data_IF_060223724020
#
_entry.id   IF_060223724020
#
_cell.length_a   1.000
_cell.length_b   1.000
_cell.length_c   1.000
_cell.angle_alpha   90.00
_cell.angle_beta   90.00
_cell.angle_gamma   90.00
#
_symmetry.space_group_name_H-M   'P 1'
#
loop_
_entity.id
_entity.type
_entity.pdbx_description
1 polymer ?
#
# COMPACT_ATOMS: atom_id res chain seq x y z
N UNK A 1 -8.68 -3.65 -14.61
CA UNK A 1 -7.45 -3.62 -13.44
C UNK A 1 -8.80 -2.41 -12.62
N UNK A 2 -8.48 -3.06 -11.19
CA UNK A 2 -9.05 -2.14 -10.19
C UNK A 2 -8.45 -1.37 -9.62
N UNK A 3 -8.76 0.37 -9.67
CA UNK A 3 -7.40 0.90 -9.20
C UNK A 3 -7.62 1.86 -7.83
N UNK A 4 -6.32 2.19 -7.07
CA UNK A 4 -6.84 2.25 -5.79
C UNK A 4 -6.86 3.85 -5.52
N UNK A 5 -7.74 4.21 -4.83
CA UNK A 5 -7.39 5.97 -4.43
C UNK A 5 -6.45 6.22 -3.60
N UNK A 6 -5.52 5.38 -3.05
CA UNK A 6 -4.46 5.88 -2.90
C UNK A 6 -3.31 4.81 -2.93
N UNK A 7 -2.45 5.36 -2.79
CA UNK A 7 -1.11 4.44 -2.74
C UNK A 7 -0.10 4.76 -1.85
N UNK A 8 0.49 3.92 -1.08
CA UNK A 8 1.54 4.14 -0.52
C UNK A 8 2.75 3.76 -0.65
N UNK A 9 4.11 4.00 -0.75
CA UNK A 9 5.10 3.12 -1.31
C UNK A 9 6.74 3.70 -0.83
N UNK A 10 7.44 3.76 -1.35
CA UNK A 10 8.95 3.50 -0.45
C UNK A 10 8.82 3.85 1.16
N UNK A 11 8.24 2.66 1.66
CA UNK A 11 8.29 2.60 2.64
C UNK A 11 7.89 1.28 3.42
N UNK A 12 8.36 0.98 5.02
CA UNK A 12 8.18 -0.44 5.55
C UNK A 12 6.20 -0.38 5.81
N UNK A 13 5.54 -1.04 4.68
CA UNK A 13 4.26 -1.50 5.51
C UNK A 13 4.66 -2.81 6.21
N UNK A 14 3.88 -2.74 7.27
CA UNK A 14 3.80 -3.91 8.58
C UNK A 14 2.34 -4.01 8.67
N UNK A 15 2.02 -5.13 8.05
CA UNK A 15 0.65 -5.48 7.67
C UNK A 15 0.46 -6.67 8.97
N UNK A 16 -0.51 -6.02 10.45
CA UNK A 16 -0.50 -7.26 11.30
C UNK A 16 -1.71 -8.21 10.63
N UNK A 17 -1.27 -8.86 10.14
CA UNK A 17 -2.28 -10.39 9.47
C UNK A 17 -1.32 -11.81 10.41
N UNK A 18 -1.71 -12.61 10.32
CA UNK A 18 -1.62 -14.23 10.86
C UNK A 18 -0.29 -14.09 10.73
N UNK A 19 0.79 -13.69 9.80
CA UNK A 19 2.00 -14.30 9.04
C UNK A 19 2.79 -13.18 9.62
N UNK A 20 2.58 -12.08 9.80
CA UNK A 20 3.42 -10.84 10.45
C UNK A 20 4.37 -10.51 8.64
N UNK A 21 3.48 -10.25 7.95
CA UNK A 21 3.95 -9.96 6.31
C UNK A 21 4.95 -8.54 6.35
N UNK A 22 5.58 -8.07 5.79
CA UNK A 22 6.72 -6.51 5.27
C UNK A 22 5.99 -6.62 4.21
N UNK A 23 5.56 -5.45 3.64
CA UNK A 23 5.85 -5.07 2.40
C UNK A 23 5.92 -3.88 2.47
N UNK A 24 6.61 -3.44 0.96
CA UNK A 24 6.94 -1.94 0.49
C UNK A 24 6.07 -0.94 0.43
N UNK A 25 4.91 -1.52 -0.34
CA UNK A 25 4.25 -0.40 -0.80
C UNK A 25 2.43 -1.05 -0.54
N UNK A 26 1.60 -0.43 -0.51
CA UNK A 26 0.10 -0.43 0.37
C UNK A 26 -0.73 0.29 -0.96
N UNK A 27 -1.76 -0.16 -1.79
CA UNK A 27 -3.01 0.21 -2.65
C UNK A 27 -4.36 0.19 -1.46
N UNK A 28 -4.72 1.62 -1.09
CA UNK A 28 -6.14 1.59 -0.93
C UNK A 28 -7.16 1.84 -1.72
N UNK A 29 -8.37 1.29 -1.81
CA UNK A 29 -9.63 1.62 -2.16
C UNK A 29 -10.49 1.91 -0.96
N UNK A 30 -11.52 2.91 -1.38
CA UNK A 30 -12.50 2.96 -0.48
C UNK A 30 -12.48 2.96 1.27
N UNK A 31 -11.36 3.17 1.52
CA UNK A 31 -10.61 2.83 2.86
C UNK A 31 -10.33 1.56 3.67
N UNK A 32 -10.25 0.79 2.46
CA UNK A 32 -9.87 -0.65 3.03
C UNK A 32 -8.46 -0.87 1.90
N UNK A 33 -7.68 -1.99 2.98
CA UNK A 33 -6.66 -2.50 1.58
C UNK A 33 -7.28 -2.85 0.05
N UNK A 34 -6.63 -2.71 -0.26
CA UNK A 34 -6.74 -3.20 -2.24
C UNK A 34 -5.58 -4.20 -2.25
N UNK A 35 -4.24 -4.06 -1.88
CA UNK A 35 -3.55 -4.78 -2.15
C UNK A 35 -1.92 -4.47 -1.70
N UNK A 36 -1.43 -5.21 -1.01
CA UNK A 36 0.08 -4.84 -0.37
C UNK A 36 1.13 -5.79 -1.15
N UNK A 37 2.20 -5.40 -1.55
CA UNK A 37 3.47 -5.74 -2.77
C UNK A 37 4.56 -4.68 -2.53
N UNK A 38 5.37 -5.20 -3.39
CA UNK A 38 6.45 -4.46 -4.18
C UNK A 38 6.50 -3.37 -4.41
N UNK A 39 6.59 -1.88 -4.59
CA UNK A 39 6.36 -0.65 -5.12
C UNK A 39 6.12 -0.66 -6.30
N UNK A 40 6.81 -2.09 -7.17
CA UNK A 40 6.37 -2.45 -9.12
C UNK A 40 5.44 -3.11 -9.23
N UNK A 41 4.62 -4.28 -7.86
CA UNK A 41 3.77 -4.48 -7.93
C UNK A 41 2.18 -3.56 -7.76
N UNK A 42 2.47 -2.71 -6.35
CA UNK A 42 1.67 -1.88 -6.27
C UNK A 42 0.99 -0.29 -7.24
N UNK A 43 1.98 -0.07 -7.69
CA UNK A 43 2.20 1.10 -9.17
C UNK A 43 1.52 0.63 -10.12
N UNK A 44 1.14 -0.67 -10.31
CA UNK A 44 -0.25 -0.90 -11.20
C UNK A 44 -1.90 -0.43 -10.78
N UNK A 45 -1.65 -0.03 -9.62
CA UNK A 45 -2.72 0.18 -9.06
C UNK A 45 -3.19 1.49 -9.33
N UNK A 46 -2.32 2.18 -9.72
CA UNK A 46 -2.22 3.80 -9.90
C UNK A 46 -2.79 4.43 -11.08
N UNK A 47 -3.72 5.00 -11.29
CA UNK A 47 -4.21 5.77 -12.62
C UNK A 47 -3.48 7.76 -12.46
N UNK A 48 -3.71 8.03 -13.40
CA UNK A 48 -2.54 9.14 -14.00
C UNK A 48 -2.82 10.20 -12.23
N UNK A 49 -4.13 10.07 -11.54
CA UNK A 49 -4.65 10.92 -10.53
C UNK A 49 -4.18 10.74 -8.67
N UNK A 50 -3.86 9.41 -9.01
CA UNK A 50 -3.34 9.26 -7.63
C UNK A 50 -2.12 9.66 -6.61
N UNK A 51 -2.57 10.14 -5.54
CA UNK A 51 -1.86 10.42 -4.53
C UNK A 51 -0.81 9.50 -3.92
N UNK A 52 0.83 9.38 -4.52
CA UNK A 52 1.64 8.86 -4.15
C UNK A 52 2.40 8.71 -2.95
N UNK A 53 2.21 8.48 -1.62
CA UNK A 53 2.60 9.11 -0.40
C UNK A 53 4.08 8.46 -0.24
N UNK A 54 4.93 9.00 -0.71
CA UNK A 54 6.25 8.33 -0.54
C UNK A 54 6.59 8.27 1.27
N UNK A 55 6.65 7.40 1.77
CA UNK A 55 6.74 7.16 2.98
C UNK A 55 8.07 7.18 4.04
N UNK A 56 8.64 7.71 2.75
CA UNK A 56 10.19 8.25 3.01
C UNK A 56 11.06 7.56 3.96
N UNK A 57 11.20 5.96 4.36
CA UNK A 57 11.29 4.51 5.19
C UNK A 57 10.69 4.98 6.09
N UNK A 58 9.62 5.44 6.27
CA UNK A 58 8.57 4.89 7.81
C UNK A 58 8.19 4.11 7.63
N UNK A 59 8.03 3.56 9.13
CA UNK A 59 7.16 2.50 8.99
C UNK A 59 5.47 2.69 8.94
N UNK A 60 4.21 2.48 8.35
CA UNK A 60 2.96 2.05 8.86
C UNK A 60 3.02 1.30 8.75
N UNK A 61 2.00 1.18 10.40
CA UNK A 61 1.53 -0.09 10.92
C UNK A 61 -0.67 0.12 10.33
N UNK A 62 -0.73 -0.81 9.61
CA UNK A 62 -2.34 -0.80 9.14
C UNK A 62 -3.16 -2.07 9.68
N UNK A 63 -4.07 -2.28 10.17
CA UNK A 63 -4.79 -3.35 10.49
C UNK A 63 -5.52 -4.15 9.25
N UNK A 64 -5.04 -5.42 9.31
CA UNK A 64 -6.17 -5.48 8.26
C UNK A 64 -7.44 -6.47 8.87
N UNK A 65 -8.78 -6.04 8.61
CA UNK A 65 -10.10 -6.44 9.13
C UNK A 65 -10.87 -6.96 7.81
#
# INVERSE_FOLDING_TARGET
>A
MESADLIFGNGEVITLDIMNSIAEALAIKDGRILATGTNEEISRYSEERKVVQDLRGRARVVLNS
#
